data_IF_454546726354
#
_entry.id   IF_454546726354
#
_cell.length_a   1.000
_cell.length_b   1.000
_cell.length_c   1.000
_cell.angle_alpha   90.00
_cell.angle_beta   90.00
_cell.angle_gamma   90.00
#
_symmetry.space_group_name_H-M   'P 1'
#
loop_
_entity.id
_entity.type
_entity.pdbx_description
1 polymer ?
#
# COMPACT_ATOMS: atom_id res chain seq x y z
N UNK A 1 -46.17 -46.72 38.72
CA UNK A 1 -45.04 -45.53 39.65
C UNK A 1 -43.85 -46.12 38.80
N UNK A 2 -43.32 -44.44 38.46
CA UNK A 2 -42.25 -44.55 37.92
C UNK A 2 -41.46 -43.26 38.74
N UNK A 3 -39.87 -43.61 39.33
CA UNK A 3 -39.32 -42.22 39.42
C UNK A 3 -38.13 -43.19 38.52
N UNK A 4 -36.97 -42.56 37.74
CA UNK A 4 -36.00 -41.59 37.74
C UNK A 4 -34.83 -41.71 37.83
N UNK A 5 -33.74 -41.93 37.10
CA UNK A 5 -32.23 -41.89 37.51
C UNK A 5 -31.43 -40.67 37.62
N UNK A 6 -30.61 -40.54 38.64
CA UNK A 6 -29.63 -39.90 38.67
C UNK A 6 -29.75 -38.62 38.05
N UNK A 7 -30.01 -37.68 39.20
CA UNK A 7 -29.20 -36.32 39.36
C UNK A 7 -27.43 -36.10 39.50
N UNK A 8 -26.88 -35.61 38.48
CA UNK A 8 -25.46 -34.92 39.33
C UNK A 8 -25.52 -33.53 39.03
N UNK A 9 -24.98 -33.29 40.40
CA UNK A 9 -25.44 -31.45 41.20
C UNK A 9 -24.66 -30.74 39.70
N UNK A 10 -25.14 -29.36 39.53
CA UNK A 10 -24.93 -28.06 38.93
C UNK A 10 -25.27 -27.29 39.85
N UNK A 11 -24.19 -26.72 40.53
CA UNK A 11 -24.56 -25.32 41.49
C UNK A 11 -24.59 -24.11 40.46
N UNK A 12 -25.71 -23.76 40.57
CA UNK A 12 -25.67 -21.92 40.65
C UNK A 12 -24.35 -21.12 39.70
N UNK A 13 -25.00 -20.28 38.92
CA UNK A 13 -25.29 -18.91 38.90
C UNK A 13 -23.57 -18.28 39.46
N UNK A 14 -23.00 -17.24 37.83
CA UNK A 14 -22.97 -16.32 38.01
C UNK A 14 -23.00 -15.86 36.60
N UNK A 15 -24.26 -14.89 36.09
CA UNK A 15 -23.72 -13.77 34.87
C UNK A 15 -22.99 -12.57 35.35
N UNK A 16 -22.09 -12.48 33.96
CA UNK A 16 -21.62 -11.39 33.89
C UNK A 16 -22.12 -11.30 32.17
N UNK A 17 -22.80 -10.40 32.23
CA UNK A 17 -22.64 -9.79 30.56
C UNK A 17 -21.43 -9.06 29.94
N UNK A 18 -20.65 -9.81 28.85
CA UNK A 18 -20.24 -9.02 27.69
C UNK A 18 -20.19 -9.11 26.83
N UNK A 19 -21.10 -7.98 26.17
CA UNK A 19 -21.63 -8.04 24.88
C UNK A 19 -20.44 -7.68 24.21
N UNK A 20 -19.38 -8.49 23.71
CA UNK A 20 -18.86 -8.37 22.57
C UNK A 20 -19.77 -8.35 21.24
N UNK A 21 -20.17 -6.99 21.32
CA UNK A 21 -20.12 -6.82 19.28
C UNK A 21 -19.28 -6.75 18.35
N UNK A 22 -19.56 -7.83 17.61
CA UNK A 22 -18.78 -7.96 16.05
C UNK A 22 -17.48 -8.21 15.49
N UNK A 23 -17.17 -8.97 14.37
CA UNK A 23 -17.98 -9.26 13.11
C UNK A 23 -17.47 -10.37 12.66
N UNK A 24 -18.06 -11.67 11.99
CA UNK A 24 -17.65 -12.28 11.20
C UNK A 24 -17.01 -11.76 10.05
N UNK A 25 -16.14 -11.70 9.88
CA UNK A 25 -14.91 -11.32 8.40
C UNK A 25 -13.87 -12.22 8.46
N UNK A 26 -14.19 -12.90 8.08
CA UNK A 26 -13.15 -14.12 6.78
C UNK A 26 -13.98 -15.19 6.39
N UNK A 27 -15.10 -14.25 5.10
CA UNK A 27 -14.79 -14.41 3.93
C UNK A 27 -13.99 -15.52 3.32
N UNK A 28 -15.11 -16.42 2.73
CA UNK A 28 -14.91 -16.65 1.57
C UNK A 28 -14.01 -16.28 0.04
N UNK A 29 -13.05 -16.57 -0.70
CA UNK A 29 -12.70 -16.58 -1.82
C UNK A 29 -11.17 -17.02 -2.09
N UNK A 30 -11.51 -18.65 -2.52
CA UNK A 30 -10.56 -19.50 -2.91
C UNK A 30 -10.53 -19.10 -4.53
N UNK A 31 -10.99 -17.82 -4.91
CA UNK A 31 -10.60 -17.33 -6.56
C UNK A 31 -8.80 -16.98 -6.65
N UNK A 32 -8.24 -17.39 -7.75
CA UNK A 32 -7.13 -16.94 -7.98
C UNK A 32 -7.02 -15.73 -7.94
N UNK A 33 -6.17 -15.08 -7.24
CA UNK A 33 -6.09 -13.41 -6.97
C UNK A 33 -5.64 -12.52 -8.39
N UNK A 34 -6.87 -12.19 -9.38
CA UNK A 34 -6.80 -11.56 -10.41
C UNK A 34 -5.90 -9.82 -9.44
N UNK A 35 -4.46 -9.91 -10.29
CA UNK A 35 -3.88 -8.92 -9.57
C UNK A 35 -4.53 -7.48 -10.07
N UNK A 36 -5.41 -7.14 -8.63
CA UNK A 36 -6.08 -5.66 -9.12
C UNK A 36 -4.76 -4.33 -9.39
N UNK A 37 -5.83 -3.31 -9.07
CA UNK A 37 -4.64 -1.93 -8.80
C UNK A 37 -4.89 -1.92 -7.24
N UNK A 38 -6.15 -2.57 -6.49
CA UNK A 38 -6.07 -2.75 -5.24
C UNK A 38 -5.63 -3.71 -4.14
N UNK A 39 -5.03 -4.86 -4.70
CA UNK A 39 -4.26 -5.66 -4.26
C UNK A 39 -2.36 -5.53 -4.29
N UNK A 40 -2.63 -5.04 -5.71
CA UNK A 40 -1.08 -4.23 -5.86
C UNK A 40 -0.98 -2.97 -4.88
N UNK A 41 -2.16 -2.38 -5.32
CA UNK A 41 -1.47 -0.90 -3.68
C UNK A 41 -1.75 -1.90 -2.28
N UNK A 42 -2.18 -2.30 -1.37
CA UNK A 42 -2.57 -3.29 -0.40
C UNK A 42 -1.04 -4.25 0.09
N UNK A 43 -0.67 -4.69 -1.30
CA UNK A 43 0.95 -5.29 -1.04
C UNK A 43 1.98 -3.80 -1.09
N UNK A 44 1.96 -3.06 -1.83
CA UNK A 44 2.86 -1.81 -1.65
C UNK A 44 3.27 -1.41 -0.39
N UNK A 45 1.61 -0.82 0.08
CA UNK A 45 1.43 -0.31 1.62
C UNK A 45 2.39 -1.43 2.68
N UNK A 46 2.24 -2.66 2.45
CA UNK A 46 2.88 -3.79 3.18
C UNK A 46 4.27 -3.88 3.38
N UNK A 47 4.96 -3.85 1.83
CA UNK A 47 6.41 -3.69 1.87
C UNK A 47 7.09 -2.66 2.15
N UNK A 48 6.14 -1.49 2.17
CA UNK A 48 6.68 -0.15 2.18
C UNK A 48 7.05 -0.12 3.87
N UNK A 49 5.59 -0.57 4.14
CA UNK A 49 5.37 -0.62 5.51
C UNK A 49 6.60 -1.54 6.13
N UNK A 50 6.73 -2.78 5.97
CA UNK A 50 7.84 -3.74 5.87
C UNK A 50 9.18 -3.24 6.47
N UNK A 51 9.57 -1.86 5.25
CA UNK A 51 11.13 -1.15 4.95
C UNK A 51 10.89 -0.01 5.90
N UNK A 52 10.27 0.29 6.49
CA UNK A 52 9.82 1.40 8.06
C UNK A 52 11.17 2.51 7.65
N UNK A 53 11.77 3.12 8.61
CA UNK A 53 12.46 3.97 8.60
C UNK A 53 13.20 4.06 7.71
N UNK A 54 14.10 2.84 7.02
CA UNK A 54 14.78 2.78 5.90
C UNK A 54 14.35 3.04 4.79
N UNK A 55 13.37 3.03 4.67
CA UNK A 55 12.69 3.29 2.85
C UNK A 55 12.76 2.27 2.14
N UNK A 56 12.22 1.70 1.25
CA UNK A 56 11.92 1.11 0.06
C UNK A 56 12.58 1.31 -1.54
N UNK A 57 13.55 0.52 -2.22
CA UNK A 57 14.45 1.40 -3.12
C UNK A 57 13.02 0.65 -4.20
N UNK A 58 12.34 2.19 -5.12
CA UNK A 58 11.35 1.61 -6.13
C UNK A 58 11.92 0.60 -7.19
N UNK A 59 13.27 0.76 -7.64
CA UNK A 59 14.38 -0.27 -8.48
C UNK A 59 13.83 -1.49 -7.83
N UNK A 60 13.18 -1.76 -7.07
CA UNK A 60 13.69 -3.16 -5.91
C UNK A 60 12.33 -3.46 -6.10
N UNK A 61 10.57 -2.88 -5.93
CA UNK A 61 9.56 -3.21 -6.04
C UNK A 61 9.28 -4.66 -7.18
N UNK A 62 9.66 -4.47 -8.01
CA UNK A 62 9.42 -5.54 -9.53
C UNK A 62 10.39 -6.84 -8.92
N UNK A 63 11.30 -6.49 -8.28
CA UNK A 63 12.58 -7.94 -8.00
C UNK A 63 11.52 -8.43 -6.26
N UNK A 64 10.97 -7.40 -5.81
CA UNK A 64 10.27 -7.74 -4.47
C UNK A 64 8.99 -8.85 -4.81
N UNK A 65 8.19 -8.34 -6.38
CA UNK A 65 7.19 -8.94 -6.98
C UNK A 65 7.48 -10.42 -7.52
N UNK A 66 8.46 -10.05 -7.83
CA UNK A 66 8.82 -11.40 -8.48
C UNK A 66 9.16 -12.48 -7.46
N UNK A 67 9.85 -12.22 -6.40
CA UNK A 67 10.28 -13.05 -5.17
C UNK A 67 9.19 -13.25 -4.68
N UNK A 68 8.30 -12.33 -4.15
CA UNK A 68 7.05 -12.96 -3.64
C UNK A 68 5.74 -13.58 -3.83
N UNK A 69 5.33 -13.45 -5.41
CA UNK A 69 4.35 -13.33 -6.19
C UNK A 69 4.44 -14.24 -7.55
N UNK A 70 5.57 -14.65 -8.31
CA UNK A 70 6.05 -15.39 -9.09
C UNK A 70 6.27 -16.75 -8.74
N UNK A 71 5.85 -17.20 -7.67
CA UNK A 71 6.37 -18.14 -7.22
C UNK A 71 4.55 -18.96 -6.70
N UNK A 72 3.39 -17.92 -6.68
CA UNK A 72 2.17 -18.18 -6.73
C UNK A 72 1.62 -17.99 -7.84
N UNK A 73 2.08 -16.41 -8.57
CA UNK A 73 0.90 -16.43 -9.84
C UNK A 73 1.92 -15.80 -11.40
N UNK A 74 3.07 -16.74 -11.32
CA UNK A 74 3.98 -16.77 -12.35
C UNK A 74 4.12 -14.93 -13.45
N UNK A 75 4.21 -14.34 -12.76
CA UNK A 75 3.99 -13.28 -13.50
C UNK A 75 5.25 -12.42 -12.56
N UNK A 76 5.34 -11.27 -13.77
CA UNK A 76 6.07 -9.40 -13.28
C UNK A 76 5.12 -8.92 -13.15
N UNK A 77 4.98 -7.92 -12.32
CA UNK A 77 4.33 -6.87 -11.45
C UNK A 77 3.95 -6.52 -12.38
N UNK A 78 2.50 -6.30 -12.56
CA UNK A 78 0.94 -5.95 -13.76
C UNK A 78 0.88 -4.28 -13.70
N UNK A 79 1.99 -3.57 -14.01
CA UNK A 79 2.37 -2.17 -14.25
C UNK A 79 1.89 -1.70 -15.45
N UNK A 80 1.70 -2.46 -16.37
CA UNK A 80 1.15 -1.92 -17.98
C UNK A 80 -0.44 -2.50 -17.87
N UNK A 81 -0.87 -3.50 -17.45
CA UNK A 81 -2.05 -3.81 -17.55
C UNK A 81 -2.89 -2.72 -16.43
N UNK A 82 -2.04 -2.08 -14.93
CA UNK A 82 -2.74 -1.01 -14.66
C UNK A 82 -3.11 -0.07 -15.10
N UNK A 83 -2.31 0.04 -16.56
CA UNK A 83 -2.15 1.40 -17.21
C UNK A 83 -1.35 2.54 -17.35
N UNK A 84 -0.09 1.74 -16.49
CA UNK A 84 0.85 2.69 -16.33
C UNK A 84 2.03 2.38 -16.86
N UNK A 85 3.11 3.40 -17.57
CA UNK A 85 4.78 3.19 -18.41
C UNK A 85 5.31 2.35 -17.75
N UNK A 86 5.08 2.90 -16.09
CA UNK A 86 6.42 3.01 -15.42
C UNK A 86 5.97 2.74 -14.20
N UNK A 87 6.93 1.54 -12.96
CA UNK A 87 6.18 1.81 -11.64
C UNK A 87 6.69 3.00 -10.65
N UNK A 88 7.46 4.03 -11.15
CA UNK A 88 7.27 5.23 -10.75
C UNK A 88 6.12 5.99 -11.08
N UNK A 89 5.65 6.37 -12.12
CA UNK A 89 4.53 6.85 -12.20
C UNK A 89 3.00 6.21 -11.44
N UNK A 90 3.33 5.11 -11.37
CA UNK A 90 2.35 4.25 -10.63
C UNK A 90 1.90 4.97 -9.06
N UNK A 91 3.64 4.86 -8.16
CA UNK A 91 3.50 5.20 -7.46
C UNK A 91 3.46 6.27 -7.28
N UNK A 92 3.55 7.27 -7.92
CA UNK A 92 3.32 8.82 -8.00
C UNK A 92 1.19 9.15 -7.86
N UNK A 93 0.73 8.37 -8.59
CA UNK A 93 -0.44 8.57 -8.73
C UNK A 93 -1.17 7.65 -7.73
N UNK A 94 -0.86 7.46 -6.73
CA UNK A 94 -1.04 6.67 -5.41
C UNK A 94 0.04 7.23 -4.18
N UNK A 95 -0.52 8.22 -3.96
CA UNK A 95 0.24 8.85 -2.32
C UNK A 95 -0.31 8.42 -1.08
N UNK A 96 -1.26 7.55 -1.37
CA UNK A 96 -1.84 6.78 0.19
C UNK A 96 -1.29 5.80 0.51
N UNK A 97 -0.91 5.04 -1.17
CA UNK A 97 -0.28 3.66 -0.66
C UNK A 97 1.71 4.00 -0.16
N UNK A 98 2.31 5.24 -0.46
CA UNK A 98 3.44 5.50 -0.54
C UNK A 98 3.90 7.46 -0.41
N UNK A 99 4.77 7.62 0.34
CA UNK A 99 5.64 8.41 -0.09
C UNK A 99 6.55 8.23 -0.41
N UNK A 100 6.74 9.13 -1.96
CA UNK A 100 8.44 9.05 -2.24
C UNK A 100 9.01 10.51 -2.50
N UNK A 101 10.38 9.85 -2.07
CA UNK A 101 11.38 10.65 -1.85
C UNK A 101 12.87 10.30 -2.72
N UNK A 102 13.01 11.18 -3.84
CA UNK A 102 14.55 11.12 -4.19
C UNK A 102 15.97 11.43 -3.03
N UNK A 103 16.35 10.28 -2.60
CA UNK A 103 17.77 10.15 -1.70
C UNK A 103 19.01 10.52 -2.60
N UNK A 104 19.02 9.95 -3.78
CA UNK A 104 19.59 10.82 -4.93
C UNK A 104 19.12 11.04 -6.16
N UNK A 105 20.77 11.21 -7.00
CA UNK A 105 20.12 11.63 -8.73
C UNK A 105 19.25 10.59 -9.26
N UNK A 106 20.12 9.47 -8.80
CA UNK A 106 19.00 8.27 -9.49
C UNK A 106 18.19 7.12 -8.47
N UNK A 107 18.40 7.61 -7.17
CA UNK A 107 17.86 6.70 -6.15
C UNK A 107 16.16 7.63 -5.64
N UNK A 108 15.15 6.44 -6.32
CA UNK A 108 13.82 7.01 -5.80
C UNK A 108 13.69 5.83 -4.36
N UNK A 109 13.33 6.39 -3.53
CA UNK A 109 12.41 5.70 -1.94
C UNK A 109 11.10 5.71 -1.94
N UNK A 110 10.58 4.80 -1.24
CA UNK A 110 9.09 4.59 -0.61
C UNK A 110 8.98 4.22 0.49
N UNK A 111 8.75 5.68 0.99
CA UNK A 111 8.61 5.74 2.42
C UNK A 111 6.94 5.17 2.88
N UNK A 112 6.64 4.63 3.59
CA UNK A 112 4.97 4.75 4.40
C UNK A 112 4.31 6.23 4.60
N UNK A 113 3.25 6.04 3.75
CA UNK A 113 2.79 7.61 3.94
C UNK A 113 2.47 8.29 5.54
N UNK A 114 3.48 9.22 5.24
CA UNK A 114 3.26 9.75 6.88
C UNK A 114 1.86 10.36 7.44
N UNK A 115 1.48 10.09 8.01
CA UNK A 115 -0.10 10.57 8.80
C UNK A 115 -0.03 12.19 9.05
N UNK A 116 -0.89 12.70 8.07
CA UNK A 116 -0.92 14.60 8.67
C UNK A 116 -0.02 14.84 7.32
N UNK A 117 0.74 14.10 6.68
CA UNK A 117 1.89 15.04 5.85
C UNK A 117 1.00 15.44 4.62
N UNK A 118 0.68 16.59 4.67
CA UNK A 118 0.23 17.58 3.54
C UNK A 118 1.06 17.21 2.28
N UNK A 119 0.05 16.82 1.33
CA UNK A 119 0.89 16.44 -0.20
C UNK A 119 1.93 17.58 -0.62
N UNK A 120 3.26 17.05 -1.67
CA UNK A 120 3.85 18.16 -1.68
C UNK A 120 3.24 18.63 -2.09
N UNK A 121 3.47 19.89 -2.21
CA UNK A 121 3.47 21.24 -2.95
C UNK A 121 3.65 20.98 -4.63
N UNK A 122 2.34 20.69 -5.77
CA UNK A 122 3.42 19.71 -7.49
C UNK A 122 4.45 21.15 -7.47
N UNK A 123 5.78 20.19 -8.32
CA UNK A 123 6.95 20.52 -7.69
C UNK A 123 6.65 22.04 -9.25
N UNK A 124 6.93 22.93 -8.56
CA UNK A 124 7.40 24.22 -9.48
C UNK A 124 8.38 24.30 -10.34
N UNK A 125 8.01 23.52 -11.57
CA UNK A 125 8.58 23.98 -12.91
C UNK A 125 9.42 25.02 -12.78
N UNK A 126 10.45 24.65 -12.31
CA UNK A 126 11.69 25.80 -12.97
C UNK A 126 11.45 26.35 -13.88
N UNK A 127 10.82 27.34 -14.32
CA UNK A 127 10.85 28.27 -15.43
C UNK A 127 12.29 28.23 -16.18
N UNK A 128 12.81 28.21 -17.52
CA UNK A 128 13.99 28.27 -17.68
C UNK A 128 13.73 29.82 -18.11
N UNK A 129 14.88 30.34 -17.33
CA UNK A 129 15.36 32.00 -17.48
C UNK A 129 15.05 32.28 -18.21
N UNK A 130 14.12 33.10 -18.89
CA UNK A 130 14.03 33.92 -19.92
C UNK A 130 15.16 34.61 -20.41
N UNK A 131 15.87 34.30 -21.49
CA UNK A 131 17.37 34.87 -21.96
C UNK A 131 16.76 36.15 -22.46
N UNK A 132 17.80 37.19 -21.54
CA UNK A 132 16.92 38.54 -22.43
C UNK A 132 17.71 38.92 -23.56
N UNK A 133 16.99 39.38 -24.66
CA UNK A 133 17.61 39.79 -25.89
C UNK A 133 16.06 40.62 -26.26
N UNK A 134 16.22 41.70 -26.50
CA UNK A 134 17.34 42.61 -27.62
C UNK A 134 17.67 44.27 -26.38
N UNK A 135 18.93 44.91 -27.09
CA UNK A 135 18.86 46.33 -27.49
C UNK A 135 19.36 46.84 -28.02
N UNK A 136 18.68 47.09 -29.22
CA UNK A 136 18.87 48.18 -30.61
C UNK A 136 18.89 49.66 -29.80
N UNK A 137 20.47 50.17 -29.56
CA UNK A 137 20.26 51.40 -29.53
C UNK A 137 21.31 51.73 -31.30
N UNK A 138 20.65 52.57 -31.68
CA UNK A 138 21.01 53.47 -32.80
C UNK A 138 21.95 54.77 -32.52
N UNK A 139 23.03 55.05 -32.56
CA UNK A 139 23.51 55.88 -33.49
C UNK A 139 24.92 55.57 -33.92
#
# INVERSE_FOLDING_TARGET
LRPAPGDPPNEEAAAESGAAVRPAAAVRLLEAPRTSAAAVRAWIKSVVAAAGAEGLKVSRLPDLWNEQRAAAEGGALPVRRLGFRKVKEMLVEWPDACSLRHMDATSLIAFPPIPGAKAPPPSAVSRPSARPTPRPDFR
#
